data_IF_822563552113
#
_entry.id   IF_822563552113
#
_cell.length_a   1.000
_cell.length_b   1.000
_cell.length_c   1.000
_cell.angle_alpha   90.00
_cell.angle_beta   90.00
_cell.angle_gamma   90.00
#
_symmetry.space_group_name_H-M   'P 1'
#
loop_
_entity.id
_entity.type
_entity.pdbx_description
1 polymer ?
#
# COMPACT_ATOMS: atom_id res chain seq x y z
N UNK A 1 -1.93 -22.37 -2.09
CA UNK A 1 -3.15 -21.33 -2.72
C UNK A 1 -3.58 -20.58 -2.19
N UNK A 2 -3.62 -19.02 -2.22
CA UNK A 2 -3.99 -17.88 -1.75
C UNK A 2 -5.74 -18.31 -1.42
N UNK A 3 -6.76 -17.91 -0.37
CA UNK A 3 -7.80 -18.11 0.17
C UNK A 3 -8.06 -16.55 -1.24
N UNK A 4 -9.26 -17.28 -1.65
CA UNK A 4 -10.36 -16.27 -2.14
C UNK A 4 -11.52 -15.69 -1.54
N UNK A 5 -11.28 -14.37 -1.30
CA UNK A 5 -12.42 -13.64 -0.70
C UNK A 5 -13.77 -12.87 -1.52
N UNK A 6 -14.76 -12.80 -1.38
CA UNK A 6 -15.86 -11.81 -2.16
C UNK A 6 -16.31 -11.34 -1.23
N UNK A 7 -16.39 -9.80 -1.67
CA UNK A 7 -16.95 -9.18 -0.44
C UNK A 7 -18.34 -8.44 -1.62
N UNK A 8 -19.10 -8.12 -1.60
CA UNK A 8 -20.02 -7.11 -1.44
C UNK A 8 -20.36 -5.83 -1.34
N UNK A 9 -19.64 -4.71 -2.22
CA UNK A 9 -19.83 -3.53 -2.01
C UNK A 9 -20.92 -2.65 -2.41
N UNK A 10 -21.92 -1.54 -1.68
CA UNK A 10 -22.55 -0.45 -2.35
C UNK A 10 -21.95 -0.42 -4.05
N UNK A 11 -22.68 -0.22 -5.05
CA UNK A 11 -22.72 -0.17 -6.40
C UNK A 11 -21.73 1.20 -6.19
N UNK A 12 -21.95 2.13 -5.53
CA UNK A 12 -20.82 3.62 -5.34
C UNK A 12 -19.69 3.30 -5.25
N UNK A 13 -19.17 2.15 -4.85
CA UNK A 13 -17.45 1.95 -4.43
C UNK A 13 -17.49 0.91 -5.92
N UNK A 14 -16.00 1.44 -6.26
CA UNK A 14 -15.41 1.24 -7.36
C UNK A 14 -14.45 0.22 -7.06
N UNK A 15 -14.27 -1.10 -7.23
CA UNK A 15 -12.92 -2.22 -6.93
C UNK A 15 -12.02 -1.66 -6.66
N UNK A 16 -11.78 -0.87 -7.11
CA UNK A 16 -10.48 -0.33 -7.57
C UNK A 16 -9.97 0.44 -5.75
N UNK A 17 -10.96 1.19 -5.43
CA UNK A 17 -11.08 1.80 -3.90
C UNK A 17 -10.92 0.63 -3.18
N UNK A 18 -12.00 -0.28 -3.39
CA UNK A 18 -11.77 -1.31 -1.99
C UNK A 18 -10.85 -1.59 -1.98
N UNK A 19 -10.14 -1.98 -3.19
CA UNK A 19 -9.19 -2.84 -2.52
C UNK A 19 -7.39 -2.03 -2.88
N UNK A 20 -7.66 -0.62 -2.64
CA UNK A 20 -6.84 0.08 -2.46
C UNK A 20 -7.16 0.55 -0.77
N UNK A 21 -8.42 0.65 -0.53
CA UNK A 21 -8.89 0.96 1.22
C UNK A 21 -8.31 -0.69 1.85
N UNK A 22 -8.08 -1.53 1.11
CA UNK A 22 -8.04 -2.61 1.75
C UNK A 22 -6.23 -2.88 1.96
N UNK A 23 -5.65 -2.55 1.02
CA UNK A 23 -4.45 -2.82 0.88
C UNK A 23 -3.68 -1.50 1.84
N UNK A 24 -4.39 -0.57 2.04
CA UNK A 24 -4.05 0.55 2.99
C UNK A 24 -4.34 0.07 4.43
N UNK A 25 -5.58 -0.50 4.81
CA UNK A 25 -5.61 -0.91 6.03
C UNK A 25 -4.73 -1.69 6.59
N UNK A 26 -4.64 -3.45 5.36
CA UNK A 26 -3.35 -4.26 5.92
C UNK A 26 -2.32 -4.07 6.25
N UNK A 27 -1.50 -2.92 5.15
CA UNK A 27 -0.24 -2.33 5.60
C UNK A 27 -0.24 -1.67 6.73
N UNK A 28 -1.32 -1.15 7.05
CA UNK A 28 -0.98 -0.27 8.86
C UNK A 28 -1.01 -1.02 9.79
N UNK A 29 -1.53 -2.47 9.57
CA UNK A 29 -1.85 -3.19 10.26
C UNK A 29 -0.76 -4.22 10.23
N UNK A 30 0.14 -3.94 9.47
CA UNK A 30 1.48 -4.90 9.52
C UNK A 30 1.22 -6.05 8.83
N UNK A 31 0.40 -6.18 8.60
CA UNK A 31 -0.29 -7.37 7.43
C UNK A 31 0.36 -8.49 6.14
N UNK A 32 1.05 -6.98 5.55
CA UNK A 32 1.44 -6.67 4.23
C UNK A 32 2.53 -5.65 3.90
N UNK A 33 3.66 -6.49 3.67
CA UNK A 33 4.67 -5.56 2.96
C UNK A 33 4.51 -4.55 1.99
N UNK A 34 5.17 -3.34 1.76
CA UNK A 34 4.44 -2.25 0.70
C UNK A 34 4.39 -2.93 -0.48
N UNK A 35 5.33 -4.16 -0.67
CA UNK A 35 4.64 -4.82 -2.14
C UNK A 35 3.90 -5.39 -2.46
N UNK A 36 3.41 -6.37 -1.45
CA UNK A 36 2.07 -7.12 -1.18
C UNK A 36 0.78 -5.91 -1.38
N UNK A 37 0.86 -4.83 -0.50
CA UNK A 37 0.09 -3.93 -0.26
C UNK A 37 -0.46 -3.09 -1.74
N UNK A 38 0.96 -2.65 -2.75
CA UNK A 38 0.61 -2.48 -3.76
C UNK A 38 -0.05 -3.10 -4.67
N UNK A 39 0.28 -4.94 -4.71
CA UNK A 39 -0.34 -5.65 -5.56
C UNK A 39 -1.54 -5.58 -5.34
N UNK A 40 -2.11 -5.88 -4.17
CA UNK A 40 -3.89 -5.77 -3.78
C UNK A 40 -3.99 -4.84 -4.08
N UNK A 41 -3.44 -3.33 -4.27
CA UNK A 41 -4.26 -2.62 -4.86
C UNK A 41 -4.32 -2.31 -6.22
N UNK A 42 -3.54 -3.63 -7.08
CA UNK A 42 -3.07 -2.84 -8.40
C UNK A 42 -2.19 -2.03 -8.94
N UNK A 43 -1.50 -1.51 -8.11
CA UNK A 43 -0.73 -0.44 -8.08
C UNK A 43 0.27 -0.82 -8.35
N UNK A 44 1.69 0.22 -9.00
CA UNK A 44 3.20 0.00 -8.43
C UNK A 44 3.24 0.77 -7.47
N UNK A 45 4.75 0.55 -7.07
CA UNK A 45 5.42 0.49 -5.68
C UNK A 45 5.62 2.15 -5.51
N UNK A 46 5.70 3.08 -6.68
CA UNK A 46 5.76 4.83 -6.66
C UNK A 46 4.07 5.23 -6.10
N UNK A 47 3.21 4.65 -6.86
CA UNK A 47 2.00 5.05 -6.79
C UNK A 47 0.73 4.54 -5.78
N UNK A 48 1.34 3.08 -5.50
CA UNK A 48 0.98 2.87 -3.42
C UNK A 48 1.60 3.83 -2.78
N UNK A 49 3.04 4.25 -2.34
CA UNK A 49 3.37 5.39 -2.05
C UNK A 49 2.91 6.94 -1.86
N UNK A 50 2.40 7.02 -2.82
CA UNK A 50 1.90 8.82 -3.34
C UNK A 50 0.47 8.06 -2.51
N UNK A 51 -0.24 7.25 -2.42
CA UNK A 51 -1.77 6.69 -2.05
C UNK A 51 -1.40 6.96 -0.25
N UNK A 52 -0.42 6.16 0.18
CA UNK A 52 -0.26 6.02 1.61
C UNK A 52 0.16 7.53 2.02
N UNK A 53 0.93 8.34 1.69
CA UNK A 53 0.91 9.96 1.71
C UNK A 53 -0.44 10.96 1.60
N UNK A 54 -0.99 10.46 0.24
CA UNK A 54 -2.15 11.24 0.54
C UNK A 54 -3.31 10.97 1.35
N UNK A 55 -3.56 9.84 2.00
CA UNK A 55 -4.62 9.74 2.64
C UNK A 55 -4.16 10.11 4.04
N UNK A 56 -3.16 10.53 4.50
CA UNK A 56 -2.16 10.85 5.56
C UNK A 56 -2.30 9.74 6.96
N UNK A 57 -2.83 8.03 6.20
CA UNK A 57 -2.24 7.41 7.23
C UNK A 57 -0.61 7.49 7.59
N UNK A 58 -1.02 7.92 8.82
CA UNK A 58 0.58 7.58 9.74
C UNK A 58 1.55 6.48 9.03
N UNK A 59 1.95 6.67 8.11
CA UNK A 59 3.17 5.56 7.61
C UNK A 59 4.07 6.37 8.11
N UNK A 60 4.43 7.17 9.09
CA UNK A 60 5.32 7.42 10.34
C UNK A 60 5.33 6.29 11.17
N UNK A 61 6.01 5.46 11.36
CA UNK A 61 7.35 4.91 11.37
C UNK A 61 8.97 4.49 10.79
N UNK A 62 8.54 4.74 9.64
CA UNK A 62 9.78 5.45 8.87
C UNK A 62 10.56 6.35 9.12
N UNK A 63 11.55 6.16 10.65
CA UNK A 63 11.99 7.32 10.59
C UNK A 63 12.86 7.82 9.27
N UNK A 64 12.76 9.66 9.12
CA UNK A 64 13.38 10.08 8.09
C UNK A 64 14.58 9.34 7.47
N UNK A 65 15.41 8.57 8.07
CA UNK A 65 16.61 7.93 7.48
C UNK A 65 16.60 6.39 7.00
N UNK A 66 15.72 6.33 7.52
CA UNK A 66 15.36 4.79 6.23
C UNK A 66 14.73 5.06 5.13
N UNK A 67 13.82 6.00 5.02
CA UNK A 67 13.36 6.48 3.60
C UNK A 67 15.14 7.12 2.87
N UNK A 68 15.37 7.51 3.50
CA UNK A 68 17.00 8.33 2.91
C UNK A 68 17.85 6.85 2.20
N UNK A 69 17.88 5.99 3.12
CA UNK A 69 18.81 4.41 3.05
C UNK A 69 18.18 3.88 2.07
N UNK A 70 16.89 3.48 2.23
CA UNK A 70 16.39 2.77 0.29
C UNK A 70 16.72 3.81 -0.32
N UNK A 71 16.21 5.28 -0.72
CA UNK A 71 16.65 5.86 -2.03
C UNK A 71 18.17 5.90 -2.14
N UNK A 72 18.96 6.06 -1.67
CA UNK A 72 20.66 6.03 -1.91
C UNK A 72 20.83 4.32 -2.35
N UNK A 73 20.15 3.29 -1.82
CA UNK A 73 20.35 2.28 -1.92
C UNK A 73 19.76 1.49 -3.97
N UNK A 74 18.83 2.25 -4.25
CA UNK A 74 18.10 2.47 -5.36
C UNK A 74 18.71 2.92 -6.62
N UNK A 75 19.56 3.85 -6.43
CA UNK A 75 20.54 4.65 -7.08
C UNK A 75 22.08 3.87 -7.17
N UNK A 76 21.87 3.10 -6.67
CA UNK A 76 23.40 2.14 -7.12
C UNK A 76 23.22 0.86 -7.75
N UNK A 77 22.48 1.16 -8.88
CA UNK A 77 22.66 -0.18 -10.31
C UNK A 77 22.75 0.57 -11.33
#
# INVERSE_FOLDING_TARGET
>A
MPERIVIKVPDEILEKDAKTAMAVQLYRDEKLTLKQASGLADLCLDDFMKVLSEKRVSVINWGEEELQKELKNANSF
#
